data_IF_628748030973
#
_entry.id   IF_628748030973
#
_cell.length_a   1.000
_cell.length_b   1.000
_cell.length_c   1.000
_cell.angle_alpha   90.00
_cell.angle_beta   90.00
_cell.angle_gamma   90.00
#
_symmetry.space_group_name_H-M   'P 1'
#
loop_
_entity.id
_entity.type
_entity.pdbx_description
1 polymer ?
#
# COMPACT_ATOMS: atom_id res chain seq x y z
N UNK A 1 -85.41 -48.31 -21.94
CA UNK A 1 -85.43 -49.21 -20.88
C UNK A 1 -84.86 -49.56 -19.84
N UNK A 2 -85.02 -48.57 -18.73
CA UNK A 2 -84.29 -48.85 -17.24
C UNK A 2 -83.03 -48.11 -17.42
N UNK A 3 -82.93 -47.10 -16.76
CA UNK A 3 -82.87 -46.48 -15.24
C UNK A 3 -81.62 -47.15 -14.28
N UNK A 4 -81.02 -46.32 -14.14
CA UNK A 4 -80.00 -46.52 -12.51
C UNK A 4 -79.34 -45.43 -12.18
N UNK A 5 -79.68 -44.66 -11.34
CA UNK A 5 -79.23 -43.71 -10.11
C UNK A 5 -78.28 -43.81 -9.67
N UNK A 6 -77.26 -43.77 -9.49
CA UNK A 6 -76.78 -43.63 -8.02
C UNK A 6 -76.21 -42.57 -7.45
N UNK A 7 -76.23 -42.03 -6.58
CA UNK A 7 -76.02 -40.97 -5.64
C UNK A 7 -74.72 -40.45 -4.99
N UNK A 8 -75.03 -39.10 -4.67
CA UNK A 8 -73.78 -38.36 -4.64
C UNK A 8 -73.39 -38.65 -3.11
N UNK A 9 -72.53 -38.79 -2.34
CA UNK A 9 -71.78 -38.77 -1.47
C UNK A 9 -70.62 -38.03 -0.79
N UNK A 10 -70.28 -37.00 -1.25
CA UNK A 10 -69.45 -36.23 0.21
C UNK A 10 -68.03 -37.12 -0.06
N UNK A 11 -66.74 -36.24 -0.61
CA UNK A 11 -65.92 -36.64 -0.22
C UNK A 11 -64.82 -35.73 -0.23
N UNK A 12 -64.92 -34.86 1.47
CA UNK A 12 -64.25 -33.50 1.60
C UNK A 12 -63.27 -33.83 1.41
N UNK A 13 -62.07 -33.36 0.27
CA UNK A 13 -60.98 -33.68 0.72
C UNK A 13 -59.84 -32.02 0.77
N UNK A 14 -59.66 -32.16 1.71
CA UNK A 14 -58.81 -31.03 2.37
C UNK A 14 -57.57 -31.11 1.61
N UNK A 15 -57.24 -30.15 0.66
CA UNK A 15 -56.24 -29.38 -0.02
C UNK A 15 -55.63 -28.77 1.06
N UNK A 16 -54.14 -29.37 2.19
CA UNK A 16 -53.78 -29.02 2.75
C UNK A 16 -52.63 -27.56 1.98
N UNK A 17 -52.95 -26.71 1.83
CA UNK A 17 -51.99 -25.66 1.15
C UNK A 17 -50.56 -25.90 2.39
N UNK A 18 -49.68 -26.01 1.55
CA UNK A 18 -48.30 -26.21 2.14
C UNK A 18 -47.70 -24.90 1.63
N UNK A 19 -47.87 -23.59 2.52
CA UNK A 19 -47.22 -22.80 2.23
C UNK A 19 -45.63 -22.64 2.28
N UNK A 20 -44.85 -22.88 1.49
CA UNK A 20 -42.99 -22.83 1.68
C UNK A 20 -42.38 -21.49 2.01
N UNK A 21 -42.57 -21.51 3.08
CA UNK A 21 -41.81 -20.11 3.60
C UNK A 21 -40.66 -20.09 2.65
N UNK A 22 -40.21 -19.52 1.98
CA UNK A 22 -38.79 -19.80 1.60
C UNK A 22 -37.99 -17.73 2.29
N UNK A 23 -37.58 -18.55 3.49
CA UNK A 23 -36.82 -17.40 4.10
C UNK A 23 -35.49 -17.62 3.18
N UNK A 24 -35.75 -16.44 2.51
CA UNK A 24 -34.42 -15.69 1.71
C UNK A 24 -33.45 -15.26 2.68
N UNK A 25 -32.88 -15.87 3.38
CA UNK A 25 -31.53 -15.23 4.34
C UNK A 25 -30.77 -14.24 3.06
N UNK A 26 -30.89 -13.39 3.10
CA UNK A 26 -29.92 -12.17 2.63
C UNK A 26 -28.78 -11.54 3.36
N UNK A 27 -28.11 -12.70 3.48
CA UNK A 27 -26.40 -12.47 3.81
C UNK A 27 -26.17 -11.08 3.37
N UNK A 28 -25.51 -10.06 3.99
CA UNK A 28 -24.94 -9.52 3.31
C UNK A 28 -23.94 -9.71 2.88
N UNK A 29 -23.23 -9.30 1.27
CA UNK A 29 -22.45 -9.52 0.55
C UNK A 29 -21.49 -7.95 1.07
N UNK A 30 -20.53 -8.54 2.03
CA UNK A 30 -19.49 -8.02 2.49
C UNK A 30 -18.62 -8.12 1.05
N UNK A 31 -18.48 -7.01 1.04
CA UNK A 31 -17.40 -6.71 -0.60
C UNK A 31 -15.99 -7.03 0.99
N UNK A 32 -15.71 -8.46 0.39
CA UNK A 32 -13.94 -8.42 1.11
C UNK A 32 -13.29 -7.94 -0.27
N UNK A 33 -12.92 -6.91 0.08
CA UNK A 33 -12.09 -5.79 -0.46
C UNK A 33 -10.83 -7.07 0.12
N UNK A 34 -10.18 -6.89 -0.83
CA UNK A 34 -8.94 -7.72 -0.99
C UNK A 34 -7.99 -6.94 -0.23
N UNK A 35 -7.84 -7.69 0.98
CA UNK A 35 -6.75 -6.80 1.87
C UNK A 35 -5.53 -7.01 1.19
N UNK A 36 -4.78 -5.74 0.70
CA UNK A 36 -3.57 -5.91 0.26
C UNK A 36 -2.73 -6.62 1.69
N UNK A 37 -2.12 -7.34 0.84
CA UNK A 37 -1.19 -8.25 1.83
C UNK A 37 -0.01 -7.40 2.13
N UNK A 38 0.30 -6.65 3.09
CA UNK A 38 1.32 -6.34 3.43
C UNK A 38 2.36 -6.84 4.17
N UNK A 39 2.44 -7.78 3.47
CA UNK A 39 3.29 -8.49 4.48
C UNK A 39 3.16 -9.70 5.74
N UNK A 40 4.24 -10.39 5.99
CA UNK A 40 4.12 -11.55 7.23
C UNK A 40 4.05 -10.18 8.38
N UNK A 41 2.90 -10.33 9.59
CA UNK A 41 3.07 -9.99 10.71
C UNK A 41 2.91 -10.66 11.61
N UNK A 42 2.60 -10.66 12.94
CA UNK A 42 2.06 -11.38 14.35
C UNK A 42 0.95 -10.54 14.06
N UNK A 43 -0.08 -11.06 15.09
CA UNK A 43 -1.53 -10.34 15.29
C UNK A 43 -1.19 -9.04 15.77
N UNK A 44 -2.17 -8.37 15.51
CA UNK A 44 -2.51 -7.04 15.78
C UNK A 44 -2.93 -6.92 17.23
N UNK A 45 -2.12 -6.40 18.23
CA UNK A 45 -2.79 -6.25 19.28
C UNK A 45 -2.99 -5.25 19.63
N UNK A 46 -4.44 -4.49 19.79
CA UNK A 46 -5.22 -3.69 19.93
C UNK A 46 -5.09 -2.66 21.27
N UNK A 47 -4.19 -3.57 22.31
CA UNK A 47 -4.07 -2.56 23.92
C UNK A 47 -3.17 -1.17 23.43
N UNK A 48 -4.04 -0.26 24.35
CA UNK A 48 -2.69 0.94 23.90
C UNK A 48 -1.95 1.20 24.30
N UNK A 49 -0.59 2.02 24.20
CA UNK A 49 0.88 2.12 24.59
C UNK A 49 0.61 2.49 26.17
N UNK A 50 1.45 1.83 26.63
CA UNK A 50 1.99 1.84 28.10
C UNK A 50 2.58 2.79 28.82
N UNK A 51 3.02 3.42 27.89
CA UNK A 51 4.20 4.31 28.61
C UNK A 51 4.02 6.32 28.25
N UNK A 52 2.90 6.07 27.42
CA UNK A 52 2.79 7.70 26.92
C UNK A 52 1.25 6.66 26.60
N UNK A 53 0.91 8.58 26.45
CA UNK A 53 -0.60 8.81 25.26
C UNK A 53 -0.61 8.61 23.55
N UNK A 54 -1.50 8.12 22.56
CA UNK A 54 -1.41 8.00 21.38
C UNK A 54 -0.74 9.37 20.60
N UNK A 55 -1.16 10.68 21.06
CA UNK A 55 -0.94 11.88 20.65
C UNK A 55 0.49 12.09 20.95
N UNK A 56 1.11 11.89 21.98
CA UNK A 56 2.41 11.99 22.34
C UNK A 56 3.20 10.98 21.19
N UNK A 57 2.69 9.79 21.61
CA UNK A 57 3.94 8.83 20.57
C UNK A 57 3.76 9.71 18.93
N UNK A 58 2.28 10.11 18.33
CA UNK A 58 2.18 10.39 17.28
C UNK A 58 3.45 11.68 17.40
N UNK A 59 3.71 12.30 17.81
CA UNK A 59 4.12 13.55 17.86
C UNK A 59 5.35 13.28 17.96
N UNK A 60 6.21 12.37 19.14
CA UNK A 60 7.40 11.56 18.99
C UNK A 60 7.41 11.48 18.04
N UNK A 61 7.35 10.22 16.80
CA UNK A 61 7.42 9.58 15.82
C UNK A 61 7.72 10.19 14.85
N UNK A 62 6.70 11.48 14.55
CA UNK A 62 6.99 12.19 13.96
C UNK A 62 8.03 13.38 13.98
N UNK A 63 8.61 13.99 15.26
CA UNK A 63 9.78 14.69 15.23
C UNK A 63 10.61 13.38 15.26
N UNK A 64 10.62 12.15 15.10
CA UNK A 64 12.35 11.40 14.54
C UNK A 64 11.66 11.39 12.77
N UNK A 65 10.94 11.36 12.64
CA UNK A 65 10.63 11.43 10.88
C UNK A 65 11.28 12.53 10.39
N UNK A 66 10.61 13.71 10.82
CA UNK A 66 11.29 15.25 10.50
C UNK A 66 12.95 14.90 11.16
N UNK A 67 13.64 14.75 11.13
CA UNK A 67 14.85 14.00 11.74
C UNK A 67 15.17 13.12 10.13
N UNK A 68 15.06 11.98 10.09
CA UNK A 68 15.07 11.32 8.85
C UNK A 68 15.56 12.10 7.86
N UNK A 69 14.16 12.63 7.72
CA UNK A 69 14.05 13.52 6.23
C UNK A 69 15.46 14.58 6.28
N UNK A 70 15.66 14.91 6.86
CA UNK A 70 16.91 16.42 7.38
C UNK A 70 18.24 15.66 7.47
N UNK A 71 18.49 14.44 7.49
CA UNK A 71 19.51 13.76 7.88
C UNK A 71 19.59 12.85 6.42
N UNK A 72 18.71 12.41 5.43
CA UNK A 72 18.88 11.73 4.23
C UNK A 72 19.20 12.85 3.14
N UNK A 73 18.97 14.23 3.33
CA UNK A 73 19.47 15.29 2.43
C UNK A 73 21.03 15.14 1.97
N UNK A 74 21.60 14.43 3.14
CA UNK A 74 22.96 14.45 3.01
C UNK A 74 23.34 13.31 2.60
N UNK A 75 22.92 12.21 2.26
CA UNK A 75 23.10 10.91 1.55
C UNK A 75 22.83 11.16 0.06
N UNK A 76 23.81 10.01 -0.57
CA UNK A 76 24.01 9.97 -2.21
C UNK A 76 23.45 8.54 -1.82
N UNK A 77 22.93 7.73 -2.96
CA UNK A 77 22.36 6.24 -2.26
C UNK A 77 21.91 5.69 -4.14
N UNK A 78 21.86 4.30 -4.52
CA UNK A 78 21.69 3.91 -6.08
C UNK A 78 20.31 3.23 -5.66
N UNK A 79 18.74 4.10 -6.57
CA UNK A 79 17.73 3.54 -6.59
C UNK A 79 18.00 2.41 -7.84
N UNK A 80 17.79 1.48 -7.80
CA UNK A 80 17.41 0.44 -9.01
C UNK A 80 15.79 -0.04 -8.54
N UNK A 81 15.27 -0.15 -9.92
CA UNK A 81 13.87 -0.16 -9.87
C UNK A 81 13.64 -1.44 -11.56
N UNK A 82 13.22 -2.03 -10.92
CA UNK A 82 12.64 -3.24 -11.65
C UNK A 82 11.07 -3.42 -11.36
N UNK A 83 10.41 -3.68 -12.38
CA UNK A 83 8.92 -3.64 -13.15
C UNK A 83 9.04 -4.54 -13.90
N UNK A 84 7.42 -5.91 -13.43
CA UNK A 84 7.56 -6.65 -14.58
C UNK A 84 6.32 -6.98 -14.57
N UNK A 85 5.40 -7.42 -15.84
CA UNK A 85 4.23 -7.90 -15.90
C UNK A 85 4.40 -9.57 -16.00
N UNK A 86 3.15 -10.04 -15.40
CA UNK A 86 3.43 -11.76 -15.37
C UNK A 86 2.14 -12.03 -15.82
N UNK A 87 2.18 -13.41 -16.70
CA UNK A 87 1.24 -14.11 -17.13
C UNK A 87 1.43 -15.42 -16.42
N UNK A 88 0.28 -15.59 -15.29
CA UNK A 88 0.66 -16.04 -14.07
C UNK A 88 1.64 -16.11 -12.98
N UNK A 89 2.80 -17.42 -13.16
CA UNK A 89 3.61 -17.31 -12.62
C UNK A 89 5.23 -16.58 -13.41
N UNK A 90 4.97 -16.96 -14.68
CA UNK A 90 6.36 -16.26 -15.19
C UNK A 90 6.00 -15.12 -16.45
N UNK A 91 7.13 -14.07 -15.92
CA UNK A 91 7.53 -12.99 -16.53
C UNK A 91 7.35 -12.92 -17.95
N UNK A 92 6.79 -12.23 -18.68
CA UNK A 92 6.38 -11.81 -19.76
C UNK A 92 6.81 -10.76 -20.17
N UNK A 93 6.92 -9.70 -19.59
CA UNK A 93 7.72 -7.98 -19.96
C UNK A 93 8.18 -7.59 -18.65
N UNK A 94 9.24 -6.54 -19.03
CA UNK A 94 10.04 -6.15 -17.29
C UNK A 94 10.86 -4.76 -18.46
N UNK A 95 10.31 -3.92 -17.07
CA UNK A 95 11.73 -2.57 -17.22
C UNK A 95 12.43 -2.73 -16.07
N UNK A 96 13.81 -2.60 -16.34
CA UNK A 96 14.53 -2.01 -15.51
C UNK A 96 15.22 -0.87 -15.18
N UNK A 97 15.52 0.02 -14.76
CA UNK A 97 16.33 1.05 -14.58
C UNK A 97 16.58 1.24 -13.09
N UNK A 98 18.47 1.99 -13.04
CA UNK A 98 19.84 2.11 -11.72
C UNK A 98 19.81 3.68 -12.41
N UNK A 99 19.51 4.38 -11.05
CA UNK A 99 19.44 5.64 -10.82
C UNK A 99 20.47 6.60 -9.43
N UNK A 100 21.67 6.95 -9.92
CA UNK A 100 22.38 7.96 -9.19
C UNK A 100 21.53 8.67 -8.08
N UNK A 101 21.21 8.78 -7.18
CA UNK A 101 19.83 9.91 -6.17
C UNK A 101 21.16 10.83 -5.11
N UNK A 102 20.93 11.83 -5.57
CA UNK A 102 21.80 12.82 -4.65
C UNK A 102 20.73 14.01 -4.22
N UNK A 103 21.14 14.69 -3.23
CA UNK A 103 20.77 16.43 -3.09
C UNK A 103 21.45 17.54 -3.18
N UNK A 104 20.86 18.49 -3.66
CA UNK A 104 21.38 19.84 -3.80
C UNK A 104 21.50 20.72 -2.46
N UNK A 105 22.37 21.65 -2.59
CA UNK A 105 22.38 22.37 -1.35
C UNK A 105 21.14 23.20 -0.65
N UNK A 106 19.97 22.98 -1.63
CA UNK A 106 18.30 23.36 -1.56
C UNK A 106 17.64 22.30 -1.29
N UNK A 107 18.15 20.86 -0.71
CA UNK A 107 17.27 19.70 -0.21
C UNK A 107 16.81 19.19 -1.55
N UNK A 108 16.65 19.59 -2.87
CA UNK A 108 16.59 19.67 -4.10
C UNK A 108 17.06 18.17 -4.99
N UNK A 109 16.11 17.05 -4.89
CA UNK A 109 16.73 15.87 -5.21
C UNK A 109 17.40 16.14 -6.40
N UNK A 110 18.57 15.34 -7.19
CA UNK A 110 18.71 15.41 -8.35
C UNK A 110 19.06 13.82 -8.60
N UNK A 111 18.75 13.63 -9.96
CA UNK A 111 18.88 12.13 -10.09
C UNK A 111 19.52 12.01 -11.17
N UNK A 112 20.83 10.97 -11.25
CA UNK A 112 21.18 10.63 -12.61
C UNK A 112 20.80 8.99 -13.24
N UNK A 113 20.36 8.70 -13.99
CA UNK A 113 19.82 7.61 -14.88
C UNK A 113 21.50 7.11 -15.16
N UNK A 114 22.12 5.88 -14.43
CA UNK A 114 23.23 5.13 -14.99
C UNK A 114 22.68 3.96 -15.94
N UNK A 115 21.99 3.38 -15.56
CA UNK A 115 21.11 2.30 -16.54
C UNK A 115 19.57 2.42 -17.07
N UNK A 116 19.38 2.04 -18.11
CA UNK A 116 17.92 2.29 -18.25
C UNK A 116 17.96 1.16 -19.14
N UNK A 117 17.12 0.27 -19.40
CA UNK A 117 16.38 -0.42 -20.58
C UNK A 117 15.54 -0.72 -21.27
N UNK A 118 15.09 -0.78 -22.42
CA UNK A 118 13.98 -0.81 -23.30
C UNK A 118 12.98 -1.54 -22.70
N UNK A 119 11.66 -0.44 -22.32
CA UNK A 119 10.28 -1.49 -21.87
C UNK A 119 10.01 -2.31 -22.32
N UNK A 120 9.69 -3.79 -22.36
CA UNK A 120 9.08 -4.82 -22.41
C UNK A 120 7.38 -5.39 -22.46
N UNK A 121 7.18 -4.32 -21.16
CA UNK A 121 5.69 -4.53 -20.42
C UNK A 121 4.61 -5.04 -21.40
N UNK A 122 3.65 -5.70 -20.93
CA UNK A 122 2.59 -6.27 -21.43
C UNK A 122 1.36 -5.65 -21.04
N UNK A 123 0.81 -4.86 -21.71
CA UNK A 123 -0.46 -4.50 -21.05
C UNK A 123 -0.44 -3.55 -20.19
N UNK A 124 0.30 -2.85 -20.12
CA UNK A 124 0.59 -1.42 -19.56
C UNK A 124 2.25 -0.90 -20.21
N UNK A 125 1.91 0.25 -19.73
CA UNK A 125 2.75 1.62 -19.81
C UNK A 125 3.30 2.17 -18.54
N UNK A 126 4.58 2.74 -18.70
CA UNK A 126 5.17 3.27 -17.26
C UNK A 126 4.84 5.35 -17.39
N UNK A 127 4.75 5.74 -16.75
CA UNK A 127 4.20 7.33 -17.02
C UNK A 127 4.67 8.01 -15.94
N UNK A 128 4.85 8.96 -16.22
CA UNK A 128 5.71 10.11 -15.52
C UNK A 128 5.36 9.77 -14.18
N UNK A 129 3.98 10.13 -13.61
CA UNK A 129 3.36 9.97 -12.63
C UNK A 129 4.02 8.30 -11.91
N UNK A 130 4.13 7.31 -12.49
CA UNK A 130 4.42 5.99 -12.16
C UNK A 130 5.89 6.23 -11.53
N UNK A 131 6.63 6.83 -12.28
CA UNK A 131 8.15 7.58 -12.03
C UNK A 131 7.84 8.01 -10.90
N UNK A 132 7.04 9.19 -10.40
CA UNK A 132 7.13 10.06 -9.55
C UNK A 132 6.28 9.39 -8.12
N UNK A 133 5.63 8.69 -7.82
CA UNK A 133 5.31 7.82 -7.23
C UNK A 133 6.05 6.62 -6.78
N UNK A 134 7.04 5.62 -7.71
CA UNK A 134 8.51 4.95 -6.85
C UNK A 134 9.45 6.19 -6.34
N UNK A 135 9.58 7.58 -7.12
CA UNK A 135 10.55 8.65 -6.43
C UNK A 135 10.12 8.95 -5.00
N UNK A 136 8.58 9.31 -4.96
CA UNK A 136 8.43 10.16 -3.51
C UNK A 136 7.95 8.80 -2.72
N UNK A 137 7.12 8.01 -3.04
CA UNK A 137 6.04 7.31 -2.01
C UNK A 137 6.92 6.21 -1.45
N UNK A 138 7.39 5.63 -2.28
CA UNK A 138 7.94 4.32 -2.12
C UNK A 138 9.13 4.64 -0.74
N UNK A 139 10.00 5.77 -0.88
CA UNK A 139 10.86 6.22 0.29
C UNK A 139 10.42 7.41 1.44
N UNK A 140 8.66 7.19 1.09
CA UNK A 140 8.16 8.06 1.86
C UNK A 140 8.23 8.27 3.15
N UNK A 141 8.28 9.48 4.10
CA UNK A 141 8.96 9.65 5.44
C UNK A 141 7.32 11.02 5.40
N UNK A 142 7.12 10.25 6.78
CA UNK A 142 5.91 11.59 7.45
C UNK A 142 6.48 12.56 8.45
N UNK A 143 6.20 13.68 7.76
CA UNK A 143 7.30 14.69 8.63
C UNK A 143 6.01 15.39 9.63
N UNK A 144 6.67 15.92 10.70
CA UNK A 144 5.58 16.92 11.54
C UNK A 144 4.93 17.97 10.53
N UNK A 145 5.46 18.50 9.62
CA UNK A 145 4.61 19.54 8.94
C UNK A 145 3.49 18.70 7.29
N UNK A 146 4.04 17.71 6.52
CA UNK A 146 3.30 16.75 6.40
C UNK A 146 1.95 16.15 6.96
N UNK A 147 2.15 16.43 8.12
CA UNK A 147 1.56 15.55 9.39
C UNK A 147 -0.18 16.45 9.28
N UNK A 148 -0.16 17.31 8.94
CA UNK A 148 -1.25 18.49 8.94
C UNK A 148 -2.23 17.94 8.03
N UNK A 149 -2.06 17.06 6.87
CA UNK A 149 -2.40 16.60 5.34
C UNK A 149 -3.19 15.76 6.14
N UNK A 150 -2.83 14.92 6.92
CA UNK A 150 -3.22 13.24 7.54
C UNK A 150 -4.18 13.34 8.58
N UNK A 151 -4.74 11.97 8.96
CA UNK A 151 -5.68 11.41 9.52
C UNK A 151 -4.60 10.92 10.08
N UNK A 152 -4.06 10.70 11.37
CA UNK A 152 -3.28 9.31 11.92
C UNK A 152 -4.26 8.67 13.13
N UNK A 153 -4.36 7.43 12.38
CA UNK A 153 -5.40 6.19 14.04
C UNK A 153 -4.56 5.40 14.43
N UNK A 154 -4.19 5.16 15.54
CA UNK A 154 -3.67 3.98 16.12
C UNK A 154 -4.66 3.01 15.63
N UNK A 155 -3.60 1.50 15.33
CA UNK A 155 -4.25 0.86 14.76
C UNK A 155 -4.05 -0.39 15.87
N UNK A 156 -3.04 -0.31 16.46
CA UNK A 156 -2.69 -1.37 17.28
C UNK A 156 -0.66 -1.78 17.51
N UNK A 157 -0.26 -2.76 18.86
CA UNK A 157 1.06 -3.19 18.49
C UNK A 157 1.30 -4.74 17.25
N UNK A 158 2.23 -4.29 16.86
CA UNK A 158 2.56 -5.68 15.86
C UNK A 158 4.28 -5.90 16.67
N UNK A 159 4.53 -7.32 16.66
CA UNK A 159 5.75 -7.88 16.47
C UNK A 159 5.85 -7.68 15.07
N UNK A 160 7.51 -7.12 14.16
CA UNK A 160 7.72 -7.34 12.61
C UNK A 160 9.36 -8.00 12.61
N UNK A 161 9.57 -8.98 12.40
CA UNK A 161 10.87 -9.53 12.34
C UNK A 161 11.42 -9.38 13.67
N UNK A 162 12.19 -8.87 14.06
CA UNK A 162 12.93 -8.83 15.14
C UNK A 162 12.44 -7.46 16.41
N UNK A 163 11.17 -6.76 15.92
CA UNK A 163 10.79 -5.06 16.36
C UNK A 163 9.86 -5.44 16.72
N UNK A 164 9.18 -4.97 18.35
CA UNK A 164 7.75 -4.30 18.42
C UNK A 164 7.60 -2.98 18.24
N UNK A 165 6.58 -2.98 17.67
CA UNK A 165 6.25 -1.55 16.75
C UNK A 165 4.81 -1.46 17.09
N UNK A 166 4.75 -0.41 16.73
CA UNK A 166 2.87 0.43 16.79
C UNK A 166 2.75 0.73 15.62
N UNK A 167 1.44 0.37 15.51
CA UNK A 167 0.63 0.52 13.78
C UNK A 167 -0.41 1.37 13.73
N UNK A 168 0.10 2.19 12.80
CA UNK A 168 -0.62 3.64 12.75
C UNK A 168 -1.07 3.21 10.91
N UNK A 169 -2.91 3.43 10.88
CA UNK A 169 -3.36 4.34 9.67
C UNK A 169 -3.19 5.54 9.24
N UNK A 170 -2.63 5.83 8.17
CA UNK A 170 -3.01 6.89 7.77
C UNK A 170 -3.55 7.00 6.24
N UNK A 171 -4.21 8.41 6.36
CA UNK A 171 -5.12 8.50 5.22
C UNK A 171 -5.27 9.55 5.31
N UNK A 172 -5.02 10.67 3.83
CA UNK A 172 -5.57 11.98 3.54
C UNK A 172 -6.26 12.52 4.03
N UNK A 173 -6.35 13.85 4.63
CA UNK A 173 -7.45 14.26 5.45
C UNK A 173 -8.75 15.22 3.98
N UNK A 174 -7.76 15.01 3.09
CA UNK A 174 -8.77 15.87 1.29
C UNK A 174 -8.05 15.64 0.64
N UNK A 175 -8.22 15.26 -0.23
CA UNK A 175 -7.47 14.93 -1.29
C UNK A 175 -7.69 15.84 -2.43
N UNK A 176 -6.94 16.88 -3.01
CA UNK A 176 -6.85 17.89 -3.98
C UNK A 176 -6.48 17.59 -5.48
N UNK A 177 -7.07 17.97 -5.90
CA UNK A 177 -6.73 18.36 -7.54
C UNK A 177 -5.45 17.94 -8.05
N UNK A 178 -4.67 16.87 -8.92
CA UNK A 178 -3.31 17.47 -9.14
C UNK A 178 -2.36 17.22 -8.00
N UNK A 179 -2.99 16.94 -6.85
CA UNK A 179 -1.52 16.37 -5.47
C UNK A 179 -2.09 15.15 -5.14
N UNK A 180 -0.64 13.86 -4.90
CA UNK A 180 -0.67 12.89 -4.15
C UNK A 180 -0.26 12.91 -2.73
N UNK A 181 -0.94 11.83 -2.33
CA UNK A 181 -1.24 11.78 -0.87
C UNK A 181 -0.59 9.99 -0.96
N UNK A 182 0.30 9.82 0.04
CA UNK A 182 0.14 8.69 0.45
C UNK A 182 -1.17 8.48 1.33
N UNK A 183 -1.83 6.93 1.51
CA UNK A 183 -2.81 6.34 1.74
C UNK A 183 -2.15 4.67 2.27
N UNK A 184 -2.43 4.51 3.76
CA UNK A 184 -2.08 3.44 4.24
C UNK A 184 -1.46 2.81 5.62
N UNK A 185 -0.51 1.72 5.92
CA UNK A 185 -0.29 1.93 7.23
C UNK A 185 1.11 1.90 7.21
N UNK A 186 1.26 2.49 8.62
CA UNK A 186 2.80 2.71 9.12
C UNK A 186 3.46 1.91 10.18
N UNK A 187 4.49 1.11 10.25
CA UNK A 187 5.11 0.33 11.38
C UNK A 187 6.01 1.40 11.94
N UNK A 188 5.96 1.71 13.30
CA UNK A 188 7.01 2.91 14.32
C UNK A 188 7.50 1.84 15.14
N UNK A 189 9.28 1.38 15.05
CA UNK A 189 9.81 0.65 16.27
C UNK A 189 9.57 1.51 17.46
N UNK A 190 9.14 0.83 18.61
CA UNK A 190 8.73 1.04 19.87
C UNK A 190 9.98 1.96 20.64
N UNK A 191 11.45 1.48 20.48
CA UNK A 191 12.25 1.48 20.73
C UNK A 191 12.58 3.63 20.51
N UNK A 192 12.80 3.15 19.55
CA UNK A 192 13.72 4.98 18.80
C UNK A 192 12.51 5.40 18.03
N UNK A 193 11.01 5.13 17.75
CA UNK A 193 10.11 5.82 17.51
C UNK A 193 10.18 6.29 15.81
N UNK A 194 10.94 5.92 14.84
CA UNK A 194 11.36 5.68 13.75
C UNK A 194 10.42 4.68 13.06
N UNK A 195 10.00 5.09 12.16
CA UNK A 195 9.28 4.07 11.13
C UNK A 195 9.94 3.48 10.51
N UNK A 196 9.53 1.68 10.51
CA UNK A 196 10.27 0.57 9.76
C UNK A 196 10.14 0.16 8.65
N UNK A 197 8.61 0.18 8.65
CA UNK A 197 7.63 -0.50 7.79
C UNK A 197 6.79 0.55 7.59
N UNK A 198 6.12 0.56 5.73
CA UNK A 198 5.49 0.87 5.41
C UNK A 198 4.49 0.40 4.35
N UNK A 199 3.33 0.24 4.39
CA UNK A 199 2.10 -0.48 3.36
C UNK A 199 1.32 0.33 3.00
N UNK A 200 1.06 0.92 1.52
CA UNK A 200 -0.24 1.64 1.44
C UNK A 200 0.39 2.20 -0.42
N UNK A 201 -0.59 2.96 -0.87
CA UNK A 201 -0.82 3.46 -2.17
C UNK A 201 -0.86 4.58 -2.24
N UNK A 202 -0.34 5.22 -3.11
CA UNK A 202 -1.00 6.65 -3.67
C UNK A 202 -1.77 7.09 -4.43
N UNK A 203 -2.46 8.10 -3.68
CA UNK A 203 -4.08 8.61 -4.10
C UNK A 203 -4.16 9.84 -4.16
N UNK A 204 -5.15 10.62 -4.64
CA UNK A 204 -6.60 9.62 -5.63
C UNK A 204 -5.64 8.61 -6.71
N UNK A 205 -6.59 7.58 -6.70
CA UNK A 205 -6.95 6.89 -7.97
C UNK A 205 -7.60 7.89 -8.94
N UNK A 206 -7.41 8.03 -10.39
CA UNK A 206 -8.20 8.74 -11.24
C UNK A 206 -9.55 7.83 -11.43
N UNK A 207 -10.54 8.32 -10.97
CA UNK A 207 -11.68 7.53 -11.54
C UNK A 207 -12.10 8.15 -12.92
N UNK A 208 -12.18 7.32 -14.16
CA UNK A 208 -12.67 7.46 -15.30
C UNK A 208 -13.78 8.74 -15.50
N UNK A 209 -13.26 10.07 -15.69
CA UNK A 209 -14.62 11.51 -15.73
C UNK A 209 -15.10 11.19 -16.97
N UNK A 210 -14.24 10.48 -17.91
CA UNK A 210 -14.98 10.34 -19.42
C UNK A 210 -14.56 8.88 -20.00
N UNK A 211 -15.66 8.49 -20.72
CA UNK A 211 -15.27 6.88 -21.00
C UNK A 211 -13.77 6.84 -21.88
N UNK A 212 -13.31 7.91 -22.77
CA UNK A 212 -11.75 7.52 -23.02
C UNK A 212 -10.83 7.86 -22.34
N UNK A 213 -11.03 8.12 -20.86
CA UNK A 213 -9.77 8.59 -20.40
C UNK A 213 -9.40 7.21 -19.99
N UNK A 214 -7.75 7.02 -19.61
CA UNK A 214 -6.93 5.86 -18.80
C UNK A 214 -7.32 6.13 -17.59
N UNK A 215 -7.65 4.58 -16.96
CA UNK A 215 -7.87 4.57 -15.69
C UNK A 215 -6.38 4.61 -14.58
N UNK A 216 -6.22 5.17 -14.25
CA UNK A 216 -4.83 5.93 -13.04
C UNK A 216 -5.00 4.80 -11.88
N UNK A 217 -4.88 3.73 -12.05
CA UNK A 217 -4.78 2.64 -10.99
C UNK A 217 -3.83 2.43 -10.41
N UNK A 218 -3.41 2.54 -8.55
CA UNK A 218 -2.05 2.34 -8.39
C UNK A 218 -1.78 1.42 -7.25
N UNK A 219 -0.92 0.68 -8.10
CA UNK A 219 -0.44 -0.57 -6.76
C UNK A 219 -0.55 -0.34 -5.68
N UNK A 220 -0.28 -0.86 -4.70
CA UNK A 220 -0.43 -0.85 -3.33
C UNK A 220 1.24 -1.54 -2.70
N UNK A 221 2.21 -0.69 -2.65
CA UNK A 221 3.39 -1.21 -2.48
C UNK A 221 3.43 -1.66 -0.88
N UNK A 222 4.60 -2.40 -0.44
CA UNK A 222 5.14 -2.52 0.85
C UNK A 222 6.64 -2.07 0.98
N UNK A 223 7.02 -1.27 1.83
CA UNK A 223 8.44 -0.85 2.08
C UNK A 223 9.43 -0.99 3.14
N UNK A 224 10.21 -1.43 3.32
CA UNK A 224 10.70 -1.71 4.45
C UNK A 224 12.22 -0.49 4.71
N UNK A 225 12.76 -0.65 5.62
CA UNK A 225 13.93 0.35 6.58
C UNK A 225 15.19 -0.52 7.04
N UNK A 226 16.41 0.17 6.68
CA UNK A 226 17.59 -0.77 8.05
C UNK A 226 17.98 0.49 8.63
N UNK A 227 18.85 0.48 9.66
CA UNK A 227 19.45 1.27 10.13
C UNK A 227 21.00 1.15 9.41
N UNK A 228 20.73 2.64 9.08
CA UNK A 228 22.23 3.36 8.11
C UNK A 228 22.60 4.54 8.69
N UNK A 229 24.23 4.78 9.04
CA UNK A 229 24.42 5.84 10.35
C UNK A 229 23.24 6.43 11.42
N UNK A 230 22.70 5.34 12.05
CA UNK A 230 21.49 5.45 13.28
C UNK A 230 20.65 5.90 12.77
N UNK A 231 19.94 6.04 11.72
CA UNK A 231 18.73 6.57 10.96
C UNK A 231 18.18 5.27 9.84
N UNK A 232 16.65 5.23 10.49
CA UNK A 232 16.05 3.97 9.49
C UNK A 232 15.84 4.62 8.05
N UNK A 233 16.42 4.36 6.97
CA UNK A 233 16.58 4.83 5.66
C UNK A 233 15.84 3.57 5.07
N UNK A 234 14.81 4.07 3.93
CA UNK A 234 14.85 3.19 2.96
C UNK A 234 15.62 1.97 2.21
N UNK A 235 15.57 0.85 2.02
CA UNK A 235 16.27 -0.10 1.57
C UNK A 235 15.59 -1.37 0.41
N UNK A 236 14.22 -1.20 0.62
CA UNK A 236 13.68 -2.16 -0.24
C UNK A 236 12.30 -1.78 -0.22
N UNK A 237 11.99 -1.28 -1.60
CA UNK A 237 10.26 -1.56 -1.61
C UNK A 237 9.59 -2.99 -2.55
N UNK A 238 8.50 -3.59 -2.48
CA UNK A 238 7.74 -4.29 -3.27
C UNK A 238 6.81 -3.99 -3.75
N UNK A 239 6.26 -4.52 -4.85
CA UNK A 239 4.72 -4.38 -5.32
C UNK A 239 4.34 -5.60 -5.50
N UNK A 240 3.23 -6.76 -5.24
CA UNK A 240 3.28 -7.86 -5.94
C UNK A 240 0.99 -7.79 -6.27
N UNK A 241 1.05 -7.32 -7.75
CA UNK A 241 -0.72 -6.86 -7.30
C UNK A 241 -1.14 -6.81 -8.71
N UNK A 242 -2.52 -7.27 -8.85
CA UNK A 242 -3.13 -6.76 -10.40
C UNK A 242 -4.27 -6.28 -10.61
N UNK A 243 -3.82 -4.94 -11.12
CA UNK A 243 -3.72 -3.86 -11.30
C UNK A 243 -5.30 -4.41 -12.64
N UNK A 244 -6.39 -3.65 -12.08
CA UNK A 244 -7.81 -3.81 -12.86
C UNK A 244 -8.43 -2.27 -14.03
N UNK A 245 -8.46 -2.42 -15.06
CA UNK A 245 -8.43 -2.14 -16.07
C UNK A 245 -9.59 -1.74 -16.79
N UNK A 246 -10.55 -1.89 -16.15
CA UNK A 246 -12.04 -2.63 -16.56
C UNK A 246 -12.58 -3.45 -16.63
N UNK A 247 -12.06 -3.90 -17.91
CA UNK A 247 -12.34 -5.73 -18.18
C UNK A 247 -10.98 -6.54 -18.28
N UNK A 248 -10.23 -5.56 -18.22
CA UNK A 248 -9.09 -6.01 -18.55
C UNK A 248 -7.89 -6.02 -16.73
N UNK A 249 -7.15 -7.45 -16.68
CA UNK A 249 -6.24 -7.17 -15.68
C UNK A 249 -4.93 -7.50 -16.32
N UNK A 250 -4.05 -6.90 -15.28
CA UNK A 250 -2.42 -6.93 -15.41
C UNK A 250 -1.19 -6.96 -13.98
N UNK A 251 -1.14 -8.21 -14.08
CA UNK A 251 -0.35 -8.53 -12.99
C UNK A 251 1.21 -8.20 -12.92
N UNK A 252 1.39 -7.46 -11.52
CA UNK A 252 2.43 -6.54 -12.13
C UNK A 252 3.35 -6.81 -10.27
N UNK A 253 4.58 -7.35 -10.98
CA UNK A 253 5.49 -7.08 -9.73
C UNK A 253 6.55 -5.92 -10.09
N UNK A 254 6.66 -5.10 -8.86
CA UNK A 254 7.86 -4.29 -9.01
C UNK A 254 9.07 -4.32 -7.37
N UNK A 255 9.80 -4.13 -7.58
CA UNK A 255 11.41 -4.33 -6.75
C UNK A 255 12.03 -3.22 -7.21
N UNK A 256 12.35 -1.87 -5.44
CA UNK A 256 12.88 -1.26 -5.72
C UNK A 256 13.58 -1.37 -4.38
N UNK A 257 15.05 -1.34 -5.10
CA UNK A 257 15.85 -0.97 -3.98
C UNK A 257 16.34 0.30 -3.86
N UNK A 258 17.23 0.45 -2.12
CA UNK A 258 17.85 1.60 -2.13
C UNK A 258 19.12 1.03 -1.51
N UNK A 259 20.41 1.02 -2.00
CA UNK A 259 21.14 0.55 -1.85
C UNK A 259 22.83 1.47 -2.06
N UNK A 260 23.97 0.91 -1.72
CA UNK A 260 25.40 2.03 -1.71
C UNK A 260 25.30 3.61 -0.99
N UNK A 261 24.52 3.60 0.22
CA UNK A 261 24.62 4.79 1.00
C UNK A 261 25.46 5.22 1.00
N UNK A 262 26.13 6.65 0.65
CA UNK A 262 27.48 7.10 0.98
C UNK A 262 26.81 8.77 1.78
N UNK A 263 27.77 9.02 2.59
CA UNK A 263 27.74 10.94 3.08
C UNK A 263 28.16 11.51 1.92
N UNK A 264 26.98 12.72 1.37
CA UNK A 264 27.23 13.54 0.41
C UNK A 264 28.75 14.40 0.74
N UNK A 265 29.33 14.13 1.74
CA UNK A 265 30.52 14.94 2.19
C UNK A 265 32.39 13.45 1.82
N UNK A 266 31.84 12.65 1.31
CA UNK A 266 32.50 11.66 0.70
C UNK A 266 32.94 10.79 2.43
N UNK A 267 32.21 10.87 3.66
CA UNK A 267 32.69 10.41 4.58
C UNK A 267 31.94 8.91 4.57
N UNK A 268 32.76 8.23 5.52
CA UNK A 268 32.02 6.74 5.05
C UNK A 268 30.78 6.07 5.92
N UNK A 269 30.05 5.87 5.56
CA UNK A 269 28.54 5.49 6.28
C UNK A 269 29.53 4.31 7.68
N UNK A 270 28.93 4.54 8.84
CA UNK A 270 29.08 3.77 9.86
C UNK A 270 28.83 2.20 9.59
N UNK A 271 29.43 1.22 9.79
CA UNK A 271 29.28 0.17 9.55
C UNK A 271 28.34 -0.43 10.81
N UNK A 272 27.42 -1.32 10.19
CA UNK A 272 25.72 -1.82 10.89
C UNK A 272 26.06 -2.45 12.43
N UNK A 273 25.64 -1.94 13.49
CA UNK A 273 25.82 -2.44 14.79
C UNK A 273 25.10 -3.78 14.85
#
# INVERSE_FOLDING_TARGET
MSAGAIDEKNICQRVGLFVLAIVMLTFPLRNVQAQTDCGEGGTLDMTPPKEMTTDVLIQKFLAQETKVQAARLHYQYTQDVLVQTLDGKTVDGQFHQVTEVSYDDRGKRADKVTFSEQPTLRGIQMSSEDFDDIREFMPWVLTTEQAAQYNLTYAGQQHVDDLDTYVFHVVPKTEEKNKRYFEGRVWVDSRDLQVVKLCGKSVPETVRKKKNEPLDVRPTFVGYRQIIDGNWFPVYARVDDTLQFGTASVHVREIVKFNGYKRADGSQVAPKP
#
